data_IF_167335716341
#
_entry.id   IF_167335716341
#
_cell.length_a   1.000
_cell.length_b   1.000
_cell.length_c   1.000
_cell.angle_alpha   90.00
_cell.angle_beta   90.00
_cell.angle_gamma   90.00
#
_symmetry.space_group_name_H-M   'P 1'
#
loop_
_entity.id
_entity.type
_entity.pdbx_description
1 polymer ?
#
# COMPACT_ATOMS: atom_id res chain seq x y z
N UNK A 1 27.43 -16.33 44.53
CA UNK A 1 28.11 -14.81 43.18
C UNK A 1 28.13 -15.56 42.44
N UNK A 2 27.35 -16.59 41.92
CA UNK A 2 27.15 -17.46 40.26
C UNK A 2 25.99 -16.95 39.30
N UNK A 3 25.18 -15.68 39.60
CA UNK A 3 23.95 -14.84 38.71
C UNK A 3 24.01 -14.68 38.03
N UNK A 4 25.20 -13.55 37.74
CA UNK A 4 25.00 -12.04 37.99
C UNK A 4 25.26 -11.96 36.15
N UNK A 5 26.25 -13.34 35.27
CA UNK A 5 26.52 -12.96 33.81
C UNK A 5 25.54 -13.50 32.81
N UNK A 6 24.68 -14.10 33.54
CA UNK A 6 24.05 -14.83 32.12
C UNK A 6 22.75 -13.75 31.37
N UNK A 7 22.83 -12.70 32.48
CA UNK A 7 21.99 -11.23 31.47
C UNK A 7 22.46 -10.53 31.15
N UNK A 8 24.46 -10.51 30.20
CA UNK A 8 24.50 -9.32 29.93
C UNK A 8 24.67 -10.17 28.25
N UNK A 9 24.61 -11.20 27.62
CA UNK A 9 24.54 -12.10 26.83
C UNK A 9 22.74 -11.45 25.70
N UNK A 10 22.01 -11.45 26.59
CA UNK A 10 21.04 -11.13 25.62
C UNK A 10 20.48 -9.34 25.22
N UNK A 11 21.65 -8.49 25.49
CA UNK A 11 21.68 -6.84 25.49
C UNK A 11 22.61 -6.92 24.31
N UNK A 12 23.28 -7.64 23.53
CA UNK A 12 24.48 -7.46 22.53
C UNK A 12 24.19 -7.83 21.16
N UNK A 13 22.98 -8.49 20.82
CA UNK A 13 22.52 -8.96 20.01
C UNK A 13 21.47 -7.94 18.93
N UNK A 14 20.91 -6.91 19.65
CA UNK A 14 20.43 -5.83 18.84
C UNK A 14 21.18 -4.52 18.13
N UNK A 15 22.30 -4.55 17.77
CA UNK A 15 22.74 -3.65 17.25
C UNK A 15 23.41 -3.87 16.09
N UNK A 16 23.36 -4.74 14.99
CA UNK A 16 23.59 -4.98 13.77
C UNK A 16 22.41 -5.69 12.83
N UNK A 17 21.24 -4.34 13.35
CA UNK A 17 20.16 -3.92 11.89
C UNK A 17 20.81 -3.10 10.61
N UNK A 18 22.08 -3.55 9.89
CA UNK A 18 22.45 -2.37 8.96
C UNK A 18 21.41 -2.42 8.16
N UNK A 19 20.60 -1.05 8.23
CA UNK A 19 19.52 -0.71 7.16
C UNK A 19 19.87 -0.39 5.99
N UNK A 20 19.99 -1.49 4.83
CA UNK A 20 19.67 -1.52 4.00
C UNK A 20 18.10 -1.04 3.32
N UNK A 21 18.30 -0.17 2.82
CA UNK A 21 17.08 0.63 2.35
C UNK A 21 16.32 -0.13 1.39
N UNK A 22 15.59 -1.27 1.47
CA UNK A 22 15.26 -2.52 0.69
C UNK A 22 13.90 -2.27 0.75
N UNK A 23 13.40 -1.81 -0.27
CA UNK A 23 11.99 -1.86 -0.66
C UNK A 23 11.21 -3.07 -1.24
N UNK A 24 10.09 -3.03 -0.85
CA UNK A 24 9.20 -4.20 -0.98
C UNK A 24 8.26 -3.89 -1.35
N UNK A 25 8.00 -4.71 -2.87
CA UNK A 25 6.39 -4.69 -3.28
C UNK A 25 5.34 -6.12 -3.20
N UNK A 26 4.09 -5.37 -2.32
CA UNK A 26 3.27 -6.12 -2.07
C UNK A 26 1.91 -5.81 -3.16
N UNK A 27 2.18 -7.11 -3.72
CA UNK A 27 0.87 -7.62 -4.90
C UNK A 27 0.08 -8.11 -4.32
N UNK A 28 -1.14 -7.80 -4.88
CA UNK A 28 -2.57 -8.17 -4.26
C UNK A 28 -3.22 -8.83 -4.97
N UNK A 29 -4.26 -9.61 -4.76
CA UNK A 29 -5.06 -10.51 -5.55
C UNK A 29 -5.86 -9.87 -6.86
N UNK A 30 -6.16 -8.76 -6.10
CA UNK A 30 -7.22 -7.83 -7.52
C UNK A 30 -6.72 -6.69 -8.21
N UNK A 31 -5.33 -7.03 -7.86
CA UNK A 31 -4.21 -6.40 -9.24
C UNK A 31 -3.45 -5.68 -8.05
N UNK A 32 -3.85 -5.11 -6.90
CA UNK A 32 -3.29 -3.59 -6.89
C UNK A 32 -1.74 -3.66 -6.64
N UNK A 33 -1.24 -3.01 -6.36
CA UNK A 33 0.35 -2.94 -5.50
C UNK A 33 0.71 -2.47 -4.85
N UNK A 34 1.87 -2.38 -3.75
CA UNK A 34 1.93 -1.46 -2.70
C UNK A 34 3.43 -1.67 -2.51
N UNK A 35 4.24 -0.20 -2.43
CA UNK A 35 5.34 -0.31 -2.31
C UNK A 35 5.50 0.16 -0.95
N UNK A 36 6.53 -0.28 -0.18
CA UNK A 36 7.00 -0.46 1.22
C UNK A 36 8.40 -0.29 1.58
N UNK A 37 8.69 0.49 2.44
CA UNK A 37 10.67 0.67 2.88
C UNK A 37 10.55 -0.87 3.70
N UNK A 38 9.41 -0.86 4.51
CA UNK A 38 8.93 -2.11 6.13
C UNK A 38 8.01 -2.81 5.66
N UNK A 39 7.95 -4.54 5.58
CA UNK A 39 6.69 -5.29 6.43
C UNK A 39 7.16 -5.83 7.03
N UNK A 40 5.92 -6.41 7.75
CA UNK A 40 6.44 -7.81 8.95
C UNK A 40 4.94 -8.94 8.84
N UNK A 41 5.05 -9.61 9.41
CA UNK A 41 4.15 -10.84 9.58
C UNK A 41 3.60 -10.36 10.95
N UNK A 42 1.87 -10.21 11.61
CA UNK A 42 1.24 -10.38 12.58
C UNK A 42 0.27 -11.64 12.35
N UNK A 43 0.19 -12.77 13.10
CA UNK A 43 -0.85 -13.43 13.02
C UNK A 43 -1.13 -13.65 11.45
N UNK A 44 -2.27 -13.23 11.00
CA UNK A 44 -3.06 -13.64 9.76
C UNK A 44 -2.42 -12.81 8.70
N UNK A 45 -2.01 -11.51 9.15
CA UNK A 45 -1.88 -10.15 8.10
C UNK A 45 -0.40 -10.00 8.53
N UNK A 46 -0.57 -9.05 7.08
CA UNK A 46 0.92 -8.93 6.51
C UNK A 46 0.85 -7.16 7.13
N UNK A 47 1.53 -6.89 7.69
CA UNK A 47 1.45 -5.21 8.32
C UNK A 47 2.81 -4.44 7.40
N UNK A 48 2.80 -3.30 6.88
CA UNK A 48 3.62 -2.31 6.01
C UNK A 48 3.25 -0.90 6.35
N UNK A 49 4.57 -0.28 6.05
CA UNK A 49 4.17 1.36 6.62
C UNK A 49 3.90 1.75 5.13
N UNK A 50 3.25 2.71 5.58
CA UNK A 50 2.65 3.64 4.83
C UNK A 50 2.73 5.08 4.47
N UNK A 51 2.42 6.25 4.04
CA UNK A 51 2.37 7.63 4.13
C UNK A 51 1.51 7.56 5.08
N UNK A 52 1.13 7.79 6.53
CA UNK A 52 0.44 8.38 7.40
C UNK A 52 0.36 7.47 8.44
N UNK A 53 0.99 5.87 8.48
CA UNK A 53 1.43 4.87 9.15
C UNK A 53 1.46 3.37 8.70
N UNK A 54 1.11 2.67 9.75
CA UNK A 54 1.11 1.13 9.15
C UNK A 54 -0.75 0.61 8.57
N UNK A 55 -0.11 0.05 7.63
CA UNK A 55 -1.64 -0.74 7.02
C UNK A 55 -1.45 -2.02 6.81
N UNK A 56 -2.71 -3.18 7.23
CA UNK A 56 -2.95 -4.28 7.57
C UNK A 56 -3.68 -4.98 6.79
N UNK A 57 -2.99 -5.91 5.64
CA UNK A 57 -3.40 -6.70 4.48
C UNK A 57 -3.53 -8.53 5.32
N UNK A 58 -5.08 -9.04 5.23
CA UNK A 58 -5.04 -10.41 5.16
C UNK A 58 -4.17 -11.30 4.32
N UNK A 59 -2.91 -12.40 4.72
CA UNK A 59 -2.24 -12.74 3.90
C UNK A 59 -3.09 -13.55 2.51
N UNK A 60 -4.32 -14.05 2.95
CA UNK A 60 -5.00 -14.59 1.86
C UNK A 60 -5.28 -13.58 0.46
N UNK A 61 -5.43 -11.91 0.64
CA UNK A 61 -5.35 -11.50 -0.35
C UNK A 61 -4.17 -10.83 -0.72
N UNK A 62 -3.20 -11.49 -0.44
CA UNK A 62 -1.39 -11.23 -1.20
C UNK A 62 -1.30 -12.44 -2.02
N UNK A 63 -0.85 -11.89 -3.45
CA UNK A 63 -0.11 -12.72 -4.39
C UNK A 63 1.23 -13.24 -4.00
N UNK A 64 2.05 -12.15 -4.10
CA UNK A 64 3.49 -11.76 -3.73
C UNK A 64 3.78 -10.95 -3.57
N UNK A 65 4.86 -11.24 -2.51
CA UNK A 65 6.25 -9.60 -2.04
C UNK A 65 7.37 -10.46 -2.33
N UNK A 66 7.65 -9.34 -3.51
CA UNK A 66 9.15 -8.74 -4.23
C UNK A 66 9.82 -7.67 -3.01
N UNK A 67 11.13 -8.25 -3.07
CA UNK A 67 11.97 -6.80 -2.75
C UNK A 67 12.43 -6.22 -4.12
N UNK A 68 12.54 -4.91 -4.31
CA UNK A 68 12.91 -3.87 -4.93
C UNK A 68 14.49 -3.71 -5.08
N UNK A 69 14.95 -4.34 -5.56
CA UNK A 69 16.46 -4.16 -5.84
C UNK A 69 17.43 -3.19 -5.94
N UNK A 70 16.17 -2.56 -6.52
CA UNK A 70 16.49 -1.05 -7.40
C UNK A 70 16.23 0.66 -6.21
N UNK A 71 17.06 1.07 -5.77
CA UNK A 71 16.71 2.15 -4.86
C UNK A 71 15.63 2.82 -5.16
N UNK A 72 14.29 2.74 -4.43
CA UNK A 72 13.72 3.67 -4.75
C UNK A 72 13.68 5.15 -3.84
N UNK A 73 13.78 5.86 -4.92
CA UNK A 73 13.50 7.37 -4.77
C UNK A 73 12.01 7.09 -4.17
N UNK A 74 11.91 7.11 -2.58
CA UNK A 74 10.14 7.84 -2.24
C UNK A 74 10.74 9.21 -2.66
N UNK A 75 9.49 9.97 -3.50
CA UNK A 75 9.45 10.61 -4.68
C UNK A 75 10.30 12.09 -4.25
N UNK A 76 11.96 12.63 -4.96
CA UNK A 76 12.41 13.36 -5.27
C UNK A 76 12.54 13.23 -6.74
N UNK A 77 12.03 14.08 -7.62
CA UNK A 77 12.04 14.42 -8.93
C UNK A 77 13.45 13.70 -9.74
N UNK A 78 13.16 12.87 -10.43
CA UNK A 78 13.61 13.26 -11.66
C UNK A 78 13.04 11.81 -13.20
N UNK A 79 12.32 12.00 -13.80
CA UNK A 79 12.60 11.38 -15.16
C UNK A 79 13.57 11.76 -15.78
N UNK A 80 14.08 10.39 -15.92
CA UNK A 80 14.28 10.09 -17.56
C UNK A 80 14.57 8.78 -17.79
N UNK A 81 14.31 7.75 -19.04
CA UNK A 81 14.35 7.12 -20.02
C UNK A 81 14.13 5.43 -19.70
N UNK A 82 13.15 5.19 -21.12
CA UNK A 82 13.45 3.40 -21.63
C UNK A 82 14.25 3.47 -21.92
N UNK A 83 15.02 2.40 -21.43
CA UNK A 83 16.18 1.31 -21.67
C UNK A 83 15.39 -0.15 -21.82
N UNK A 84 14.90 -0.74 -23.13
CA UNK A 84 15.38 -2.18 -23.21
C UNK A 84 16.21 -2.73 -22.49
N UNK A 85 16.34 -3.89 -21.96
CA UNK A 85 16.92 -5.14 -21.92
C UNK A 85 16.71 -6.34 -21.30
N UNK A 86 16.64 -7.53 -22.02
CA UNK A 86 15.96 -8.82 -21.48
C UNK A 86 15.23 -9.59 -20.64
N UNK A 87 14.11 -9.89 -21.12
CA UNK A 87 13.47 -10.90 -20.97
C UNK A 87 14.27 -12.25 -21.06
N UNK A 88 14.50 -13.17 -19.93
CA UNK A 88 14.60 -14.50 -20.44
C UNK A 88 14.18 -15.11 -19.57
N UNK A 89 12.54 -15.95 -20.13
CA UNK A 89 12.37 -16.92 -19.08
C UNK A 89 12.74 -18.38 -19.75
N UNK A 90 13.52 -19.08 -19.05
CA UNK A 90 13.54 -20.44 -19.02
C UNK A 90 12.90 -21.29 -18.01
N UNK A 91 11.24 -21.48 -18.96
CA UNK A 91 10.65 -22.98 -18.64
C UNK A 91 10.50 -23.33 -17.27
N UNK A 92 9.47 -24.00 -16.09
CA UNK A 92 9.00 -24.87 -16.06
C UNK A 92 7.70 -25.14 -16.77
N UNK A 93 7.21 -25.67 -18.06
CA UNK A 93 6.23 -26.49 -18.44
C UNK A 93 5.83 -27.09 -17.21
N UNK A 94 4.23 -26.96 -17.17
CA UNK A 94 2.80 -27.58 -15.98
C UNK A 94 1.99 -27.53 -16.41
N UNK A 95 1.24 -27.84 -18.04
CA UNK A 95 -0.32 -28.61 -17.45
C UNK A 95 -1.64 -27.09 -17.24
N UNK A 96 -1.62 -26.75 -18.22
CA UNK A 96 -3.03 -26.28 -18.69
C UNK A 96 -3.83 -27.22 -18.77
N UNK A 97 -5.40 -27.14 -17.77
CA UNK A 97 -6.69 -28.08 -18.34
C UNK A 97 -7.64 -26.45 -18.13
N UNK A 98 -8.92 -26.62 -19.04
CA UNK A 98 -9.41 -25.44 -19.24
C UNK A 98 -10.14 -24.77 -18.05
N UNK A 99 -9.54 -23.12 -17.96
CA UNK A 99 -10.66 -22.48 -16.87
C UNK A 99 -11.36 -22.45 -16.94
N UNK A 100 -13.27 -23.13 -16.45
CA UNK A 100 -14.38 -23.10 -16.46
C UNK A 100 -14.62 -21.42 -15.35
N UNK A 101 -15.09 -20.72 -15.96
CA UNK A 101 -15.53 -19.47 -16.14
C UNK A 101 -16.15 -19.47 -14.20
N UNK A 102 -14.99 -19.47 -13.24
CA UNK A 102 -16.16 -19.00 -11.98
C UNK A 102 -16.50 -17.73 -11.71
N UNK A 103 -18.17 -17.94 -11.98
CA UNK A 103 -18.93 -16.42 -11.68
C UNK A 103 -18.73 -15.91 -10.77
N UNK A 104 -18.61 -14.80 -10.37
CA UNK A 104 -18.16 -13.75 -9.34
C UNK A 104 -19.53 -13.44 -8.37
N UNK A 105 -19.28 -14.04 -7.12
CA UNK A 105 -20.01 -14.58 -6.25
C UNK A 105 -20.37 -13.07 -5.33
N UNK A 106 -20.82 -11.70 -6.04
CA UNK A 106 -20.58 -10.68 -5.48
C UNK A 106 -21.78 -9.91 -5.59
N UNK A 107 -22.84 -10.42 -5.12
CA UNK A 107 -23.95 -9.88 -4.62
C UNK A 107 -24.45 -9.50 -3.35
N UNK A 108 -23.93 -10.21 -2.63
CA UNK A 108 -24.44 -9.80 -0.89
C UNK A 108 -23.39 -8.88 -0.06
N UNK A 109 -22.11 -8.45 -0.80
CA UNK A 109 -21.28 -7.46 -0.34
C UNK A 109 -21.59 -6.47 -0.65
N UNK A 110 -22.13 -6.19 -2.41
CA UNK A 110 -21.90 -4.72 -2.47
C UNK A 110 -23.18 -4.03 -1.65
N UNK A 111 -24.44 -4.36 -1.83
CA UNK A 111 -25.56 -3.75 -1.03
C UNK A 111 -25.57 -3.41 0.75
N UNK A 112 -24.27 -3.77 1.18
CA UNK A 112 -24.05 -3.55 2.52
C UNK A 112 -22.98 -2.35 2.90
N UNK A 113 -22.44 -2.44 1.47
CA UNK A 113 -21.05 -1.24 1.59
C UNK A 113 -21.46 -0.36 1.38
N UNK A 114 -22.83 0.17 0.68
CA UNK A 114 -23.65 1.60 -0.04
C UNK A 114 -24.24 2.67 1.36
N UNK A 115 -24.12 1.45 2.82
CA UNK A 115 -24.24 1.89 4.19
C UNK A 115 -23.57 2.34 4.78
N UNK A 116 -22.11 2.29 4.10
CA UNK A 116 -21.07 2.31 5.25
C UNK A 116 -20.65 3.72 4.85
N UNK A 117 -20.71 4.48 6.35
CA UNK A 117 -19.66 5.98 6.08
C UNK A 117 -18.72 5.86 5.67
N UNK A 118 -17.46 5.38 5.63
CA UNK A 118 -16.86 5.21 5.00
C UNK A 118 -16.71 5.40 3.51
N UNK A 119 -17.72 4.52 2.91
CA UNK A 119 -17.93 4.40 1.54
C UNK A 119 -18.40 5.86 1.08
N UNK A 120 -19.46 6.36 1.84
CA UNK A 120 -20.19 7.51 1.34
C UNK A 120 -19.00 8.47 1.62
N UNK A 121 -17.83 8.87 2.76
CA UNK A 121 -17.07 9.65 2.40
C UNK A 121 -15.86 9.13 1.20
N UNK A 122 -15.82 7.90 0.94
CA UNK A 122 -15.21 7.90 0.06
C UNK A 122 -15.27 8.33 -1.05
N UNK A 123 -17.02 8.39 -1.35
CA UNK A 123 -17.67 8.71 -2.84
C UNK A 123 -17.57 10.02 -3.00
N UNK A 124 -17.83 11.44 -1.66
CA UNK A 124 -17.67 12.32 -1.62
C UNK A 124 -16.05 12.63 -2.10
N UNK A 125 -15.18 12.46 -1.55
CA UNK A 125 -13.87 12.84 -1.69
C UNK A 125 -13.33 12.49 -3.56
N UNK A 126 -13.68 11.18 -3.66
CA UNK A 126 -13.69 10.85 -5.23
C UNK A 126 -13.98 11.59 -6.04
N UNK A 127 -15.37 12.26 -5.54
CA UNK A 127 -16.11 12.87 -6.45
C UNK A 127 -15.40 15.10 -6.39
N UNK A 128 -14.93 14.86 -5.34
CA UNK A 128 -13.65 16.18 -5.27
C UNK A 128 -12.54 15.98 -6.28
N UNK A 129 -12.17 14.54 -6.43
CA UNK A 129 -10.51 14.62 -7.18
C UNK A 129 -10.70 14.55 -8.10
N UNK A 130 -12.33 14.85 -9.15
CA UNK A 130 -12.14 15.02 -10.43
C UNK A 130 -11.94 16.72 -10.73
N UNK A 131 -11.76 17.36 -9.64
CA UNK A 131 -11.96 18.70 -9.67
C UNK A 131 -10.44 19.71 -9.19
N UNK A 132 -9.74 18.78 -9.19
CA UNK A 132 -8.41 18.97 -8.59
C UNK A 132 -7.37 19.78 -9.28
N UNK A 133 -7.20 19.78 -10.72
CA UNK A 133 -7.10 20.42 -11.75
C UNK A 133 -7.28 22.09 -11.26
N UNK A 134 -8.08 22.58 -10.65
CA UNK A 134 -8.72 23.73 -10.60
C UNK A 134 -8.47 24.34 -9.47
N UNK A 135 -8.23 23.41 -8.38
CA UNK A 135 -8.22 23.61 -7.29
C UNK A 135 -6.91 24.67 -6.80
N UNK A 136 -7.10 26.21 -5.55
CA UNK A 136 -6.11 26.77 -5.60
C UNK A 136 -5.08 25.88 -4.39
N UNK A 137 -3.99 26.33 -4.12
CA UNK A 137 -2.91 25.87 -3.37
C UNK A 137 -3.78 25.18 -1.79
N UNK A 138 -4.10 26.36 -1.59
CA UNK A 138 -4.80 26.06 0.01
C UNK A 138 -6.34 24.68 -0.02
N UNK A 139 -6.85 25.21 -1.31
CA UNK A 139 -8.02 24.13 -1.20
C UNK A 139 -7.39 22.74 -1.48
N UNK A 140 -5.73 22.12 -2.29
CA UNK A 140 -5.40 21.01 -2.57
C UNK A 140 -5.19 20.57 -0.88
N UNK A 141 -4.11 21.52 -0.29
CA UNK A 141 -3.88 21.13 1.10
C UNK A 141 -4.95 20.81 2.01
N UNK A 142 -6.14 21.36 2.09
CA UNK A 142 -7.32 21.33 2.79
C UNK A 142 -7.27 19.96 2.37
N UNK A 143 -7.85 19.26 1.22
CA UNK A 143 -8.23 18.19 0.47
C UNK A 143 -7.20 17.21 0.87
N UNK A 144 -6.17 17.19 0.63
CA UNK A 144 -5.12 16.47 1.23
C UNK A 144 -4.80 15.68 2.53
N UNK A 145 -5.61 16.83 3.90
CA UNK A 145 -6.08 16.74 4.90
C UNK A 145 -7.57 15.39 5.29
N UNK A 146 -8.17 16.01 4.11
CA UNK A 146 -9.65 14.79 4.47
C UNK A 146 -9.27 13.55 3.76
N UNK A 147 -8.42 13.22 2.92
CA UNK A 147 -7.57 12.04 2.45
C UNK A 147 -7.01 11.56 3.42
N UNK A 148 -6.16 12.01 3.94
CA UNK A 148 -5.28 11.54 5.39
C UNK A 148 -6.75 10.77 5.93
N UNK A 149 -6.93 11.84 6.89
CA UNK A 149 -8.09 11.84 7.41
C UNK A 149 -9.04 10.18 7.30
N UNK A 150 -9.74 10.65 6.15
CA UNK A 150 -10.28 8.78 5.94
C UNK A 150 -9.39 7.87 5.68
N UNK A 151 -7.96 7.80 5.38
CA UNK A 151 -7.22 6.93 5.30
C UNK A 151 -6.72 6.37 6.66
N UNK A 152 -6.90 7.10 7.50
CA UNK A 152 -6.52 6.99 9.09
C UNK A 152 -7.86 5.80 9.31
N UNK A 153 -9.00 6.39 9.40
CA UNK A 153 -10.29 6.25 9.57
C UNK A 153 -10.26 4.01 8.61
N UNK A 154 -9.56 4.47 7.85
CA UNK A 154 -10.08 3.13 7.08
C UNK A 154 -8.65 2.11 7.72
N UNK A 155 -7.84 3.09 8.02
CA UNK A 155 -6.95 1.92 8.73
C UNK A 155 -6.92 1.59 10.42
N UNK A 156 -7.88 2.39 10.92
CA UNK A 156 -8.35 2.04 12.40
C UNK A 156 -9.75 1.67 12.55
N UNK A 157 -10.52 1.50 11.69
CA UNK A 157 -11.48 0.65 11.57
C UNK A 157 -11.32 -1.04 11.65
N UNK A 158 -10.38 -1.58 11.52
CA UNK A 158 -10.07 -2.51 11.59
C UNK A 158 -10.83 -3.83 10.50
N UNK A 159 -11.34 -2.81 9.89
CA UNK A 159 -12.09 -3.27 8.20
C UNK A 159 -10.90 -2.91 7.59
N UNK A 160 -9.94 -2.76 7.38
CA UNK A 160 -9.06 -2.00 5.71
C UNK A 160 -8.83 -3.27 4.78
N UNK A 161 -9.10 -4.53 5.16
CA UNK A 161 -9.51 -5.05 4.01
C UNK A 161 -10.61 -5.41 3.58
N UNK A 162 -11.67 -4.29 3.57
CA UNK A 162 -13.58 -4.26 2.93
C UNK A 162 -12.85 -3.07 2.22
N UNK A 163 -11.82 -2.38 2.54
CA UNK A 163 -11.99 -1.32 1.57
C UNK A 163 -10.57 -1.74 0.91
N UNK A 164 -9.66 -2.50 0.55
CA UNK A 164 -8.78 -2.30 -0.20
C UNK A 164 -8.25 -1.56 -1.66
N UNK A 165 -9.64 -1.33 -1.81
CA UNK A 165 -9.70 -0.56 -3.54
C UNK A 165 -9.75 0.98 -3.36
N UNK A 166 -10.61 1.44 -2.24
CA UNK A 166 -10.70 2.61 -1.97
C UNK A 166 -9.03 3.01 -1.58
N UNK A 167 -8.81 2.17 -0.97
CA UNK A 167 -7.26 2.84 0.06
C UNK A 167 -6.23 2.69 -0.60
N UNK A 168 -6.62 2.25 -1.89
CA UNK A 168 -5.53 2.38 -3.27
C UNK A 168 -6.11 3.74 -4.40
N UNK A 169 -6.98 4.00 -4.24
CA UNK A 169 -7.36 4.61 -4.94
C UNK A 169 -7.34 6.15 -3.92
N UNK A 170 -7.44 6.56 -2.71
CA UNK A 170 -6.80 7.05 -1.84
C UNK A 170 -5.46 7.24 -2.11
N UNK A 171 -4.94 6.79 -2.58
CA UNK A 171 -3.38 6.25 -2.54
C UNK A 171 -2.52 7.14 -3.84
N UNK A 172 -3.45 7.11 -4.84
CA UNK A 172 -3.22 7.71 -6.31
C UNK A 172 -3.60 9.48 -6.60
N UNK A 173 -4.71 9.37 -5.30
CA UNK A 173 -5.10 10.60 -5.28
C UNK A 173 -4.28 11.64 -4.66
N UNK A 174 -3.56 11.44 -3.43
CA UNK A 174 -3.03 11.71 -2.69
C UNK A 174 -1.31 12.40 -3.62
N UNK A 175 -0.89 11.20 -4.31
CA UNK A 175 0.31 11.45 -4.59
C UNK A 175 0.18 12.17 -6.05
N UNK A 176 -1.24 12.45 -6.86
CA UNK A 176 -1.53 13.59 -7.75
C UNK A 176 -1.57 14.81 -6.82
N UNK A 177 -2.09 15.34 -5.55
CA UNK A 177 -2.59 16.06 -4.87
C UNK A 177 -0.54 16.50 -4.46
N UNK A 178 0.26 15.65 -4.48
CA UNK A 178 1.45 16.15 -3.67
C UNK A 178 1.61 16.41 -5.06
N UNK A 179 1.99 15.84 -6.28
CA UNK A 179 2.77 16.07 -7.35
C UNK A 179 2.27 18.11 -7.87
N UNK A 180 1.17 17.95 -7.49
CA UNK A 180 0.21 19.50 -8.14
C UNK A 180 1.00 20.77 -7.00
N UNK A 181 1.09 20.14 -5.59
CA UNK A 181 1.66 20.95 -4.82
C UNK A 181 3.20 21.42 -5.22
N UNK A 182 3.67 20.43 -5.71
CA UNK A 182 5.25 20.31 -5.84
C UNK A 182 5.74 21.27 -6.90
N UNK A 183 4.69 21.15 -8.12
CA UNK A 183 4.85 21.65 -9.13
C UNK A 183 4.96 23.05 -9.17
N UNK A 184 3.78 24.10 -7.87
CA UNK A 184 3.25 25.07 -7.76
C UNK A 184 4.64 25.95 -6.67
N UNK A 185 5.17 25.33 -5.82
CA UNK A 185 6.24 25.39 -5.19
C UNK A 185 7.73 25.86 -6.05
#
# INVERSE_FOLDING_TARGET
MRKLVVWSILIVCAALGGSADAAFMIKLKNGNEFVTGRYWQQGRQILFDTYGGVFGIEKAFVTKIEPLNKPIRLATAAVPEIQDERFQPESIRGRSQPIKPLESGNTKSEVKRKQDPISQEFDVLKEKSSTIGGMLTSELMEFSKDLASLKRKIQTSGKSNDYLNEFSELHKIGDIIEDMLKARN
#
